data_IF_254970911482
#
_entry.id   IF_254970911482
#
_cell.length_a   1.000
_cell.length_b   1.000
_cell.length_c   1.000
_cell.angle_alpha   90.00
_cell.angle_beta   90.00
_cell.angle_gamma   90.00
#
_symmetry.space_group_name_H-M   'P 1'
#
loop_
_entity.id
_entity.type
_entity.pdbx_description
1 polymer ?
#
# COMPACT_ATOMS: atom_id res chain seq x y z
N UNK A 1 13.19 3.29 47.96
CA UNK A 1 13.81 3.43 46.64
C UNK A 1 13.34 4.88 45.99
N UNK A 2 13.54 5.70 46.02
CA UNK A 2 12.78 7.09 45.30
C UNK A 2 13.29 7.12 44.25
N UNK A 3 13.00 6.67 42.96
CA UNK A 3 13.57 7.06 41.88
C UNK A 3 13.29 8.54 41.23
N UNK A 4 14.12 9.28 41.78
CA UNK A 4 13.98 10.96 41.92
C UNK A 4 13.64 11.23 40.08
N UNK A 5 12.80 11.72 39.66
CA UNK A 5 12.76 12.12 38.18
C UNK A 5 12.99 13.30 38.35
N UNK A 6 14.52 13.67 37.64
CA UNK A 6 14.83 15.66 37.31
C UNK A 6 13.24 15.77 36.96
N UNK A 7 13.23 17.02 36.99
CA UNK A 7 12.34 18.15 36.53
C UNK A 7 12.64 18.24 35.29
N UNK A 8 11.88 19.23 34.57
CA UNK A 8 12.04 19.44 33.22
C UNK A 8 12.92 20.25 32.66
N UNK A 9 13.16 21.45 33.61
CA UNK A 9 14.42 22.34 33.54
C UNK A 9 15.55 21.46 34.20
N UNK A 10 15.79 20.81 35.35
CA UNK A 10 17.10 19.81 35.23
C UNK A 10 17.61 19.36 33.94
N UNK A 11 16.64 18.91 33.58
CA UNK A 11 17.06 17.86 32.42
C UNK A 11 16.95 18.82 31.23
N UNK A 12 16.56 19.89 31.09
CA UNK A 12 17.20 20.62 29.84
C UNK A 12 18.66 21.22 30.23
N UNK A 13 18.59 21.48 31.40
CA UNK A 13 20.59 22.13 31.99
C UNK A 13 21.25 20.76 31.99
N UNK A 14 21.01 19.70 32.00
CA UNK A 14 22.01 18.71 31.81
C UNK A 14 22.57 18.24 30.27
N UNK A 15 21.18 18.47 29.44
CA UNK A 15 21.20 18.31 28.13
C UNK A 15 22.15 19.09 27.46
N UNK A 16 21.64 20.64 28.02
CA UNK A 16 22.56 22.22 27.42
C UNK A 16 23.90 21.35 28.23
N UNK A 17 24.68 21.38 29.18
CA UNK A 17 25.86 20.75 29.48
C UNK A 17 26.66 19.24 28.55
N UNK A 18 25.85 18.25 28.46
CA UNK A 18 26.38 17.46 27.60
C UNK A 18 26.42 18.37 26.63
N UNK A 19 25.52 18.89 25.76
CA UNK A 19 25.77 19.40 24.01
C UNK A 19 27.47 20.64 24.11
N UNK A 20 27.30 21.45 25.23
CA UNK A 20 28.42 22.21 24.96
C UNK A 20 29.93 21.21 25.26
N UNK A 21 29.84 20.28 26.09
CA UNK A 21 30.74 19.31 26.06
C UNK A 21 31.38 18.62 24.90
N UNK A 22 30.54 18.71 24.54
CA UNK A 22 30.46 17.75 22.95
C UNK A 22 31.69 19.17 22.22
N UNK A 23 30.90 20.62 22.55
CA UNK A 23 31.79 21.48 21.86
C UNK A 23 33.23 21.68 22.28
N UNK A 24 33.30 21.54 23.50
CA UNK A 24 34.90 21.32 24.05
C UNK A 24 35.40 20.18 23.44
N UNK A 25 35.14 19.29 23.18
CA UNK A 25 35.96 18.04 23.05
C UNK A 25 36.51 18.20 21.58
N UNK A 26 35.41 18.75 20.63
CA UNK A 26 35.32 18.93 19.13
C UNK A 26 37.26 19.20 19.06
N UNK A 27 37.61 18.41 18.00
CA UNK A 27 38.96 18.06 17.13
C UNK A 27 39.15 18.44 15.47
N UNK A 28 38.38 17.91 15.29
CA UNK A 28 38.29 17.47 13.27
C UNK A 28 37.11 18.34 12.89
N UNK A 29 36.91 18.95 11.73
CA UNK A 29 35.65 18.96 10.88
C UNK A 29 34.62 17.71 10.69
N UNK A 30 34.74 16.37 10.57
CA UNK A 30 33.85 15.68 11.02
C UNK A 30 32.91 16.04 12.44
N UNK A 31 34.07 16.49 13.17
CA UNK A 31 33.14 16.24 15.27
C UNK A 31 32.39 17.52 15.32
N UNK A 32 32.71 18.90 14.10
CA UNK A 32 31.61 20.00 14.22
C UNK A 32 30.75 19.81 13.25
N UNK A 33 30.70 19.07 12.37
CA UNK A 33 29.70 18.17 11.32
C UNK A 33 29.16 17.90 12.04
N UNK A 34 29.19 16.58 12.69
CA UNK A 34 28.22 15.79 13.60
C UNK A 34 27.48 16.72 15.20
N UNK A 35 28.08 17.96 15.29
CA UNK A 35 27.82 18.75 16.06
C UNK A 35 26.88 20.01 15.58
N UNK A 36 26.95 20.56 14.56
CA UNK A 36 26.19 21.29 13.78
C UNK A 36 24.45 20.43 13.48
N UNK A 37 24.76 19.21 13.23
CA UNK A 37 23.35 18.29 12.84
C UNK A 37 22.82 17.81 13.60
N UNK A 38 23.21 18.09 15.48
CA UNK A 38 22.66 17.41 16.14
C UNK A 38 21.15 18.40 16.60
N UNK A 39 19.94 17.69 16.46
CA UNK A 39 18.72 18.24 17.05
C UNK A 39 18.69 18.73 18.51
N UNK A 40 18.40 19.80 19.00
CA UNK A 40 18.37 20.90 20.24
C UNK A 40 17.79 21.67 20.12
N UNK A 41 17.48 22.57 20.98
CA UNK A 41 16.96 23.42 21.04
C UNK A 41 17.85 24.89 21.57
N UNK A 42 19.47 24.61 21.47
CA UNK A 42 20.21 25.29 22.20
C UNK A 42 21.05 26.55 21.03
N UNK A 43 20.78 26.40 19.93
CA UNK A 43 21.31 27.18 18.73
C UNK A 43 21.00 28.53 19.43
N UNK A 44 22.17 29.76 19.31
CA UNK A 44 21.96 30.94 19.59
C UNK A 44 22.66 31.56 18.58
N UNK A 45 22.39 32.88 18.56
CA UNK A 45 23.59 33.99 17.75
C UNK A 45 24.88 33.59 18.39
N UNK A 46 24.99 34.08 19.70
CA UNK A 46 26.58 33.89 20.40
C UNK A 46 26.97 32.56 20.32
N UNK A 47 26.48 30.95 20.50
CA UNK A 47 26.79 29.86 20.03
C UNK A 47 27.42 30.02 18.44
N UNK A 48 26.71 30.77 17.51
CA UNK A 48 26.88 30.33 16.11
C UNK A 48 28.30 31.28 15.96
N UNK A 49 28.43 32.55 16.64
CA UNK A 49 29.68 33.55 16.94
C UNK A 49 30.72 32.89 17.21
N UNK A 50 30.65 32.26 18.27
CA UNK A 50 31.71 32.02 19.27
C UNK A 50 32.60 31.00 18.39
N UNK A 51 31.86 30.07 17.89
CA UNK A 51 32.71 29.40 16.82
C UNK A 51 32.32 29.32 15.39
N UNK A 52 31.95 30.30 14.76
CA UNK A 52 31.56 30.19 13.44
C UNK A 52 32.68 29.59 12.48
N UNK A 53 34.26 29.89 12.90
CA UNK A 53 35.12 29.37 11.88
C UNK A 53 35.16 27.78 11.86
N UNK A 54 34.89 26.95 12.81
CA UNK A 54 34.83 25.54 13.06
C UNK A 54 33.58 24.99 12.49
N UNK A 55 32.28 25.92 12.44
CA UNK A 55 30.98 25.01 12.03
C UNK A 55 31.38 24.62 10.43
N UNK A 56 30.43 23.60 10.52
CA UNK A 56 29.79 22.75 9.40
C UNK A 56 28.82 23.59 8.83
N UNK A 57 28.66 24.46 8.17
CA UNK A 57 27.79 25.79 7.67
C UNK A 57 26.88 25.09 7.04
N UNK A 58 27.53 23.90 6.09
CA UNK A 58 25.71 23.19 4.98
C UNK A 58 25.47 22.20 6.34
N UNK A 59 25.86 21.84 7.54
CA UNK A 59 25.09 20.98 8.75
C UNK A 59 24.52 22.00 9.36
N UNK A 60 24.93 23.25 9.71
CA UNK A 60 24.20 24.09 10.70
C UNK A 60 22.82 24.47 9.54
N UNK A 61 22.91 24.80 8.33
CA UNK A 61 22.08 25.09 7.01
C UNK A 61 20.65 24.05 7.02
N UNK A 62 20.90 23.30 6.90
CA UNK A 62 20.10 22.16 7.14
C UNK A 62 19.53 21.71 7.98
N UNK A 63 19.86 21.91 9.51
CA UNK A 63 19.80 21.32 10.63
C UNK A 63 18.16 22.55 10.93
N UNK A 64 17.25 21.38 11.16
CA UNK A 64 15.34 21.99 11.20
C UNK A 64 15.26 22.29 12.62
N UNK A 65 16.68 21.99 13.75
CA UNK A 65 16.43 22.35 15.10
C UNK A 65 17.00 23.89 15.25
N UNK A 66 17.86 24.28 14.28
CA UNK A 66 18.51 25.86 14.27
C UNK A 66 17.35 26.78 13.57
N UNK A 67 15.99 27.62 15.18
CA UNK A 67 15.30 28.23 14.21
C UNK A 67 15.75 29.33 13.62
N UNK A 68 15.76 30.04 12.76
CA UNK A 68 16.34 31.36 12.03
C UNK A 68 15.87 31.95 12.64
N UNK A 69 16.14 32.87 12.57
CA UNK A 69 15.59 34.38 12.60
C UNK A 69 16.55 35.79 11.80
N UNK A 70 15.69 36.71 12.06
CA UNK A 70 16.40 37.60 10.80
C UNK A 70 17.72 38.42 11.43
N UNK A 71 17.87 38.26 12.75
CA UNK A 71 19.87 38.50 12.93
C UNK A 71 20.79 37.72 12.60
N UNK A 72 20.44 36.24 12.55
CA UNK A 72 20.95 35.33 12.46
C UNK A 72 21.34 35.16 10.70
N UNK A 73 20.18 35.47 9.82
CA UNK A 73 20.15 35.35 8.52
C UNK A 73 21.40 36.62 8.01
N UNK A 74 20.97 37.89 8.84
CA UNK A 74 22.04 38.60 8.72
C UNK A 74 23.50 38.69 8.92
N UNK A 75 23.72 38.53 10.55
CA UNK A 75 25.07 38.48 10.65
C UNK A 75 25.90 37.31 10.41
N UNK A 76 25.30 35.97 9.55
CA UNK A 76 25.86 34.99 9.28
C UNK A 76 25.56 35.06 7.51
N UNK A 77 25.01 36.34 6.47
CA UNK A 77 24.94 35.89 5.51
C UNK A 77 25.67 35.43 4.34
N UNK A 78 27.29 35.66 4.44
CA UNK A 78 28.27 34.83 4.02
C UNK A 78 28.37 33.21 4.10
N UNK A 79 28.24 32.84 5.75
CA UNK A 79 28.29 30.99 5.59
C UNK A 79 27.56 30.86 5.89
N UNK A 80 25.85 31.19 5.35
CA UNK A 80 24.87 30.19 5.45
C UNK A 80 24.92 29.73 3.78
N UNK A 81 24.73 28.43 3.86
CA UNK A 81 24.40 27.50 2.38
C UNK A 81 23.53 27.67 1.80
N UNK A 82 22.52 28.75 1.70
CA UNK A 82 21.58 29.23 1.00
C UNK A 82 20.56 28.48 0.25
N UNK A 83 21.46 27.68 -0.80
CA UNK A 83 20.56 26.83 -1.26
C UNK A 83 19.79 25.57 -0.60
N UNK A 84 20.23 24.98 0.60
CA UNK A 84 19.57 24.14 1.37
C UNK A 84 19.13 24.85 2.25
N UNK A 85 19.14 26.55 2.65
CA UNK A 85 17.93 27.04 3.48
C UNK A 85 16.63 27.27 2.73
N UNK A 86 17.10 27.02 1.28
CA UNK A 86 15.64 27.55 0.50
C UNK A 86 14.99 26.04 0.54
N UNK A 87 15.55 24.55 0.82
CA UNK A 87 14.66 23.50 0.43
C UNK A 87 13.97 23.69 2.03
N UNK A 88 14.68 24.42 2.87
CA UNK A 88 13.61 23.77 4.30
C UNK A 88 12.01 24.03 4.70
N UNK A 89 11.41 23.02 4.55
CA UNK A 89 10.29 23.15 5.05
C UNK A 89 9.59 23.49 6.29
N UNK A 90 10.43 23.51 7.21
CA UNK A 90 10.37 23.25 8.49
C UNK A 90 10.25 25.32 8.91
N UNK A 91 10.52 26.12 8.14
CA UNK A 91 10.72 27.50 8.40
C UNK A 91 9.44 28.14 8.50
N UNK A 92 9.49 28.82 8.97
CA UNK A 92 8.24 29.75 9.15
C UNK A 92 8.33 30.90 8.05
N UNK A 93 8.68 30.72 6.73
CA UNK A 93 8.45 31.82 5.78
C UNK A 93 8.36 32.95 6.27
N UNK A 94 8.60 34.10 6.11
CA UNK A 94 8.31 35.45 6.04
C UNK A 94 8.35 36.30 4.44
N UNK A 95 7.92 37.16 4.13
CA UNK A 95 7.61 38.08 2.99
C UNK A 95 8.95 38.64 2.74
N UNK A 96 9.15 39.12 3.65
CA UNK A 96 10.44 40.42 4.05
C UNK A 96 11.90 39.34 4.19
N UNK A 97 12.02 37.68 4.42
CA UNK A 97 13.11 37.84 4.28
C UNK A 97 13.67 36.91 3.06
N UNK A 98 12.55 37.14 1.57
CA UNK A 98 12.54 36.71 0.68
C UNK A 98 12.99 37.88 -0.34
N UNK A 99 12.47 39.39 0.16
CA UNK A 99 13.15 40.73 -0.29
C UNK A 99 14.16 40.81 0.55
N UNK A 100 15.02 41.52 1.68
CA UNK A 100 15.64 41.09 2.34
C UNK A 100 16.97 40.48 1.68
N UNK A 101 16.43 39.28 1.45
CA UNK A 101 17.45 38.57 1.31
C UNK A 101 17.65 38.15 -0.49
N UNK A 102 17.19 38.54 -1.47
CA UNK A 102 16.53 37.94 -2.60
C UNK A 102 17.82 37.58 -3.42
N UNK A 103 18.79 38.02 -3.29
CA UNK A 103 20.08 37.91 -4.34
C UNK A 103 20.71 36.87 -3.56
N UNK A 104 20.56 35.90 -2.45
CA UNK A 104 21.08 35.01 -1.76
C UNK A 104 20.50 33.74 -2.09
N UNK A 105 18.66 33.85 -1.84
CA UNK A 105 18.05 33.24 -2.15
C UNK A 105 17.95 32.10 -3.54
N UNK A 106 18.03 30.72 -3.31
CA UNK A 106 17.85 29.65 -4.48
C UNK A 106 16.60 29.27 -5.16
N UNK A 107 16.29 30.59 -6.20
CA UNK A 107 14.93 30.46 -6.10
C UNK A 107 14.56 29.06 -7.21
N UNK A 108 15.07 28.53 -7.51
CA UNK A 108 15.00 26.83 -8.06
C UNK A 108 14.45 26.50 -6.91
N UNK A 109 15.02 26.02 -5.70
CA UNK A 109 14.45 25.48 -4.64
C UNK A 109 13.48 25.81 -3.65
N UNK A 110 13.57 27.49 -3.52
CA UNK A 110 12.41 28.16 -2.77
C UNK A 110 10.93 27.57 -4.56
N UNK A 111 11.07 27.45 -5.49
CA UNK A 111 9.91 27.51 -6.28
C UNK A 111 9.30 26.21 -6.62
N UNK A 112 10.23 24.93 -5.45
CA UNK A 112 9.64 24.04 -4.88
C UNK A 112 9.47 23.63 -3.92
N UNK A 113 9.89 24.87 -2.36
CA UNK A 113 9.06 24.87 -1.33
C UNK A 113 7.23 24.58 -1.00
N UNK A 114 6.81 23.81 -0.97
CA UNK A 114 5.88 23.85 -0.24
C UNK A 114 5.30 24.38 1.35
N UNK A 115 6.15 24.90 1.49
CA UNK A 115 6.21 25.18 3.04
C UNK A 115 6.45 27.28 2.86
N UNK A 116 6.51 28.04 1.95
CA UNK A 116 6.21 29.17 1.11
C UNK A 116 4.91 29.72 1.76
N UNK A 117 4.91 31.17 1.77
CA UNK A 117 3.55 31.86 1.94
C UNK A 117 2.98 32.17 0.42
N UNK A 118 2.89 31.27 -0.45
CA UNK A 118 2.65 31.54 -1.65
C UNK A 118 1.32 31.87 -2.04
N UNK A 119 1.11 32.96 -2.18
CA UNK A 119 0.08 34.31 -2.87
C UNK A 119 0.47 34.82 -4.03
N UNK A 120 -0.91 35.37 -5.10
CA UNK A 120 -0.51 35.80 -6.27
C UNK A 120 0.70 37.15 -6.12
N UNK A 121 0.61 37.93 -5.39
CA UNK A 121 0.96 39.14 -5.22
C UNK A 121 2.51 38.77 -4.84
N UNK A 122 3.02 37.16 -3.92
CA UNK A 122 4.65 37.26 -4.08
C UNK A 122 5.28 36.76 -5.62
N UNK A 123 4.37 36.00 -6.23
CA UNK A 123 4.58 35.34 -7.49
C UNK A 123 4.86 36.05 -8.31
N UNK A 124 3.48 37.23 -8.40
CA UNK A 124 3.87 38.53 -8.93
C UNK A 124 4.96 39.72 -9.08
N UNK A 125 5.36 39.64 -7.99
CA UNK A 125 6.98 40.53 -7.33
C UNK A 125 7.73 39.88 -7.84
N UNK A 126 8.25 38.43 -8.04
CA UNK A 126 9.21 38.04 -8.46
C UNK A 126 9.28 37.08 -9.38
N UNK A 127 8.47 37.51 -10.60
CA UNK A 127 8.00 36.78 -11.66
C UNK A 127 9.23 36.16 -12.66
N UNK A 128 10.05 36.86 -12.43
CA UNK A 128 11.53 36.43 -13.23
C UNK A 128 12.27 35.63 -12.63
N UNK A 129 12.31 35.96 -10.95
CA UNK A 129 13.65 35.11 -10.84
C UNK A 129 12.56 33.47 -10.07
N UNK A 130 11.46 32.83 -10.33
CA UNK A 130 11.14 32.21 -10.16
C UNK A 130 11.35 31.23 -11.19
N UNK A 131 11.51 29.82 -11.15
CA UNK A 131 11.12 28.53 -11.58
C UNK A 131 9.80 28.56 -11.76
N UNK A 132 9.61 28.62 -12.96
CA UNK A 132 7.71 28.41 -13.22
C UNK A 132 7.35 26.91 -13.22
N UNK A 133 8.75 25.94 -13.73
CA UNK A 133 7.71 24.55 -13.75
C UNK A 133 7.46 24.01 -12.04
N UNK A 134 8.83 24.36 -11.48
CA UNK A 134 8.23 24.01 -10.11
C UNK A 134 7.17 24.39 -9.39
N UNK A 135 6.64 25.63 -9.59
CA UNK A 135 5.25 26.42 -9.06
C UNK A 135 4.19 25.61 -10.09
N UNK A 136 4.08 25.43 -11.40
CA UNK A 136 3.36 24.66 -12.11
C UNK A 136 2.78 23.36 -11.40
N UNK A 137 3.74 22.91 -10.83
CA UNK A 137 3.73 21.36 -10.10
C UNK A 137 3.42 21.14 -8.84
N UNK A 138 2.53 22.34 -8.55
CA UNK A 138 2.02 22.55 -6.52
C UNK A 138 0.64 21.90 -6.82
N UNK A 139 0.45 20.89 -6.22
CA UNK A 139 -0.78 20.39 -5.85
C UNK A 139 -1.70 21.03 -4.92
N UNK A 140 -1.42 21.98 -4.15
CA UNK A 140 -2.47 22.79 -3.18
C UNK A 140 -2.66 24.21 -3.22
N UNK A 141 -2.43 24.93 -4.55
CA UNK A 141 -2.38 26.26 -5.20
C UNK A 141 -3.74 26.35 -6.09
N UNK A 142 -4.90 26.55 -6.03
CA UNK A 142 -5.72 26.77 -7.35
C UNK A 142 -5.42 28.24 -7.47
N UNK A 143 -4.80 28.61 -8.52
CA UNK A 143 -4.57 29.83 -9.36
C UNK A 143 -5.95 30.19 -9.77
N UNK A 144 -6.45 31.54 -9.82
CA UNK A 144 -7.74 31.61 -10.36
C UNK A 144 -7.57 31.68 -11.86
N UNK A 145 -7.87 31.78 -13.03
CA UNK A 145 -8.63 32.22 -14.62
C UNK A 145 -7.65 33.30 -14.57
N UNK A 146 -7.72 33.97 -14.11
CA UNK A 146 -7.14 35.51 -14.40
C UNK A 146 -5.36 35.59 -14.37
N UNK A 147 -5.61 35.11 -13.34
CA UNK A 147 -3.84 35.09 -12.57
C UNK A 147 -3.11 33.62 -14.01
N UNK A 148 -3.74 32.43 -14.23
CA UNK A 148 -3.13 31.53 -15.51
C UNK A 148 -2.75 32.50 -16.68
N UNK A 149 -3.73 32.78 -17.29
CA UNK A 149 -4.35 34.22 -18.43
C UNK A 149 -2.95 34.90 -17.99
N UNK A 150 -2.66 35.73 -17.14
CA UNK A 150 -1.41 36.83 -16.96
C UNK A 150 -0.01 35.97 -17.32
N UNK A 151 0.01 35.10 -17.08
CA UNK A 151 1.52 34.25 -17.17
C UNK A 151 1.37 33.06 -18.13
N UNK A 152 0.52 33.25 -18.98
CA UNK A 152 0.30 32.02 -19.57
C UNK A 152 1.67 31.53 -20.68
N UNK A 153 2.39 32.29 -20.79
CA UNK A 153 3.64 31.91 -21.39
C UNK A 153 4.90 31.16 -20.47
N UNK A 154 4.92 31.81 -19.09
CA UNK A 154 5.75 31.43 -18.25
C UNK A 154 5.29 29.54 -17.68
N UNK A 155 4.28 29.58 -17.49
CA UNK A 155 3.77 28.71 -17.40
C UNK A 155 4.29 27.12 -17.63
N UNK A 156 4.21 25.99 -16.92
CA UNK A 156 4.56 24.64 -17.66
C UNK A 156 3.49 24.14 -17.75
N UNK A 157 2.76 23.88 -18.54
CA UNK A 157 1.33 23.24 -19.25
C UNK A 157 1.16 21.76 -18.65
N UNK A 158 2.36 20.96 -18.29
CA UNK A 158 2.28 19.45 -17.83
C UNK A 158 2.23 19.46 -16.58
N UNK A 159 2.81 20.83 -16.14
CA UNK A 159 2.92 21.03 -14.80
C UNK A 159 0.77 21.13 -14.06
N UNK A 160 0.69 22.09 -14.90
CA UNK A 160 -0.68 22.43 -14.30
C UNK A 160 -1.75 21.27 -14.85
N UNK A 161 -1.40 20.61 -15.97
CA UNK A 161 -2.18 19.56 -16.28
C UNK A 161 -2.31 18.32 -14.97
N UNK A 162 -1.36 18.37 -14.57
CA UNK A 162 -0.75 17.19 -13.08
C UNK A 162 -1.86 17.87 -12.32
N UNK A 163 -2.77 18.95 -11.75
CA UNK A 163 -3.38 19.20 -10.36
C UNK A 163 -3.67 20.40 -10.50
N UNK A 164 -4.02 21.04 -11.81
CA UNK A 164 -5.64 21.88 -11.80
C UNK A 164 -6.51 21.42 -13.10
N UNK A 165 -7.60 21.52 -12.72
CA UNK A 165 -8.81 21.89 -13.83
C UNK A 165 -9.60 22.88 -12.71
N UNK A 166 -9.47 24.32 -13.15
CA UNK A 166 -10.15 25.30 -12.29
C UNK A 166 -11.67 25.49 -12.95
N UNK A 167 -11.47 25.36 -14.14
CA UNK A 167 -12.85 26.02 -14.80
C UNK A 167 -12.67 25.26 -16.28
N UNK A 168 -13.99 24.76 -17.17
CA UNK A 168 -14.16 24.49 -18.41
C UNK A 168 -13.50 25.38 -19.80
N UNK A 169 -13.59 26.62 -19.10
CA UNK A 169 -13.25 27.79 -20.12
C UNK A 169 -11.52 28.04 -20.31
N UNK A 170 -10.86 27.40 -19.11
CA UNK A 170 -9.57 27.35 -19.29
C UNK A 170 -9.00 26.36 -20.36
N UNK A 171 -9.51 25.05 -20.10
CA UNK A 171 -9.68 23.80 -21.25
C UNK A 171 -9.76 24.45 -22.33
N UNK A 172 -10.72 25.17 -22.88
CA UNK A 172 -11.71 25.85 -24.04
C UNK A 172 -10.20 26.79 -24.49
N UNK A 173 -9.93 27.75 -23.80
CA UNK A 173 -9.28 28.74 -24.31
C UNK A 173 -7.66 28.31 -24.54
N UNK A 174 -7.22 27.21 -23.83
CA UNK A 174 -5.89 27.40 -23.90
C UNK A 174 -5.92 25.19 -24.54
N UNK A 175 -6.72 25.25 -25.17
CA UNK A 175 -7.09 23.57 -25.29
C UNK A 175 -5.57 22.99 -26.25
N UNK A 176 -4.74 23.63 -26.96
CA UNK A 176 -3.77 23.22 -27.65
C UNK A 176 -2.25 23.40 -26.77
N UNK A 177 -2.68 23.88 -24.95
CA UNK A 177 -1.03 24.08 -24.27
C UNK A 177 -1.08 23.06 -23.37
N UNK A 178 -2.87 22.49 -22.95
CA UNK A 178 -2.43 21.48 -22.15
C UNK A 178 -2.26 19.88 -22.66
N UNK A 179 -1.70 19.44 -21.48
CA UNK A 179 -1.23 17.40 -21.59
C UNK A 179 -2.74 16.39 -21.27
N UNK A 180 -3.49 17.14 -22.72
CA UNK A 180 -4.27 15.89 -22.54
C UNK A 180 -4.18 14.60 -22.19
N UNK A 181 -3.20 13.82 -21.88
CA UNK A 181 -2.75 12.32 -21.23
C UNK A 181 -2.90 12.33 -19.99
N UNK A 182 -2.05 13.52 -19.39
CA UNK A 182 -1.79 13.78 -17.75
C UNK A 182 -3.23 14.61 -17.10
N UNK A 183 -3.79 14.96 -17.99
CA UNK A 183 -5.00 15.16 -17.65
C UNK A 183 -6.34 14.66 -17.03
N UNK A 184 -5.77 13.87 -18.72
CA UNK A 184 -7.31 12.69 -17.77
C UNK A 184 -6.87 11.69 -16.87
N UNK A 185 -4.99 11.40 -16.54
CA UNK A 185 -4.26 11.01 -15.82
C UNK A 185 -4.56 11.86 -14.42
N UNK A 186 -5.02 13.36 -13.57
CA UNK A 186 -5.14 14.15 -13.08
C UNK A 186 -6.41 13.49 -12.19
N UNK A 187 -6.04 13.71 -10.68
CA UNK A 187 -6.56 13.18 -9.45
C UNK A 187 -7.92 14.00 -8.71
N UNK A 188 -7.78 15.40 -9.68
CA UNK A 188 -8.76 16.93 -8.84
C UNK A 188 -9.90 16.64 -9.30
N UNK A 189 -10.28 16.23 -10.89
CA UNK A 189 -11.22 16.59 -11.51
C UNK A 189 -12.43 15.61 -11.99
N UNK A 190 -14.21 16.13 -12.29
CA UNK A 190 -14.93 14.91 -12.29
C UNK A 190 -15.02 15.62 -14.18
N UNK A 191 -14.80 14.36 -14.31
CA UNK A 191 -15.51 14.59 -16.28
C UNK A 191 -16.76 14.37 -16.31
N UNK A 192 -17.44 15.76 -16.48
CA UNK A 192 -19.20 15.72 -16.55
C UNK A 192 -19.35 15.02 -18.40
N UNK A 193 -20.81 14.81 -18.46
CA UNK A 193 -21.11 14.49 -20.07
C UNK A 193 -20.76 15.69 -21.08
N UNK A 194 -21.05 16.40 -20.35
CA UNK A 194 -20.53 18.05 -21.04
C UNK A 194 -19.19 18.38 -21.17
N UNK A 195 -18.15 18.42 -20.73
CA UNK A 195 -16.92 18.39 -20.63
C UNK A 195 -16.30 17.09 -21.62
N UNK A 196 -16.59 15.58 -21.33
CA UNK A 196 -16.77 14.30 -22.50
C UNK A 196 -17.08 14.92 -23.55
N UNK A 197 -18.63 15.25 -23.97
CA UNK A 197 -18.92 15.77 -25.33
C UNK A 197 -18.03 16.98 -25.90
N UNK A 198 -17.87 18.13 -25.51
CA UNK A 198 -16.67 18.87 -25.76
C UNK A 198 -15.34 18.85 -26.48
N UNK A 199 -14.56 18.18 -25.48
CA UNK A 199 -13.52 17.52 -25.71
C UNK A 199 -12.77 15.81 -26.50
N UNK A 200 -14.52 15.36 -26.55
CA UNK A 200 -14.20 14.26 -26.75
C UNK A 200 -12.79 13.40 -27.90
N UNK A 201 -12.61 14.65 -28.73
CA UNK A 201 -11.41 13.94 -29.57
C UNK A 201 -9.67 14.40 -29.04
N UNK A 202 -9.97 14.89 -27.71
CA UNK A 202 -8.64 14.92 -27.36
C UNK A 202 -8.38 13.73 -25.85
N UNK A 203 -9.79 13.73 -25.30
CA UNK A 203 -9.60 12.78 -24.40
C UNK A 203 -8.75 11.15 -24.88
N UNK A 204 -7.96 10.89 -23.37
CA UNK A 204 -7.78 9.32 -23.68
C UNK A 204 -8.63 8.74 -23.07
N UNK A 205 -9.72 8.38 -23.92
CA UNK A 205 -10.41 7.32 -23.33
C UNK A 205 -10.17 6.09 -22.88
N UNK A 206 -8.90 5.39 -23.03
CA UNK A 206 -8.19 4.65 -21.77
C UNK A 206 -7.69 4.88 -20.74
N UNK A 207 -7.31 5.75 -20.33
CA UNK A 207 -7.01 6.26 -19.06
C UNK A 207 -8.44 6.53 -18.61
N UNK A 208 -9.25 7.25 -19.02
CA UNK A 208 -10.45 7.57 -18.41
C UNK A 208 -11.48 6.54 -18.28
N UNK A 209 -11.33 4.76 -19.17
CA UNK A 209 -12.00 4.02 -18.57
C UNK A 209 -10.94 3.28 -17.56
N UNK A 210 -9.78 3.46 -17.12
CA UNK A 210 -9.15 2.60 -15.82
C UNK A 210 -9.76 3.14 -14.92
N UNK A 211 -10.03 2.31 -13.83
CA UNK A 211 -10.65 2.16 -12.27
C UNK A 211 -9.12 2.10 -11.67
N UNK A 212 -9.12 3.65 -11.31
CA UNK A 212 -8.04 3.49 -9.79
C UNK A 212 -9.02 3.87 -8.61
N UNK A 213 -8.96 3.13 -7.33
CA UNK A 213 -9.50 2.91 -6.07
C UNK A 213 -9.22 4.87 -5.45
N UNK A 214 -8.49 5.59 -5.86
CA UNK A 214 -8.21 7.00 -5.37
C UNK A 214 -8.80 7.61 -6.29
N UNK A 215 -9.58 7.25 -7.54
CA UNK A 215 -10.24 8.16 -8.22
C UNK A 215 -11.59 7.79 -9.21
N UNK A 216 -12.33 8.65 -8.50
CA UNK A 216 -13.86 8.54 -9.43
C UNK A 216 -14.07 9.59 -10.29
N UNK A 217 -13.20 9.59 -11.36
CA UNK A 217 -13.02 10.45 -12.52
C UNK A 217 -14.17 11.18 -13.15
N UNK A 218 -15.32 10.18 -13.64
CA UNK A 218 -16.02 10.01 -14.19
C UNK A 218 -17.65 10.01 -13.57
N UNK A 219 -18.63 10.54 -13.41
CA UNK A 219 -19.81 10.10 -13.14
C UNK A 219 -20.83 9.50 -13.46
N UNK A 220 -20.02 8.20 -13.75
CA UNK A 220 -20.79 7.15 -14.32
C UNK A 220 -22.60 6.70 -14.41
N UNK A 221 -23.12 7.08 -15.48
CA UNK A 221 -24.71 6.28 -15.61
C UNK A 221 -24.93 5.64 -16.74
N UNK A 222 -25.60 5.07 -17.01
CA UNK A 222 -25.83 4.26 -18.16
C UNK A 222 -25.90 5.00 -19.38
N UNK A 223 -26.12 6.48 -19.31
CA UNK A 223 -26.47 7.19 -19.94
C UNK A 223 -25.12 7.93 -20.81
N UNK A 224 -23.95 8.02 -20.18
CA UNK A 224 -22.86 8.40 -20.34
C UNK A 224 -22.25 7.53 -21.06
N UNK A 225 -22.28 5.97 -20.72
CA UNK A 225 -21.98 4.99 -21.36
C UNK A 225 -22.23 4.48 -22.56
N UNK A 226 -23.53 4.44 -22.68
CA UNK A 226 -24.04 4.92 -24.13
C UNK A 226 -24.05 5.74 -24.79
N UNK A 227 -24.02 7.06 -24.54
CA UNK A 227 -23.17 8.53 -25.33
C UNK A 227 -22.11 7.98 -25.52
N UNK A 228 -21.10 7.61 -25.31
CA UNK A 228 -19.82 7.56 -25.77
C UNK A 228 -19.16 6.18 -25.71
N UNK A 229 -20.01 5.10 -26.60
CA UNK A 229 -19.80 3.52 -26.21
C UNK A 229 -19.06 3.34 -26.99
N UNK A 230 -18.68 4.16 -28.00
CA UNK A 230 -17.52 3.47 -29.26
C UNK A 230 -15.83 4.01 -28.95
N UNK A 231 -16.16 4.63 -27.84
CA UNK A 231 -14.64 5.43 -27.25
C UNK A 231 -14.26 5.00 -26.36
N UNK A 232 -15.01 3.99 -25.08
CA UNK A 232 -14.68 3.41 -24.05
C UNK A 232 -14.08 2.19 -23.84
N UNK A 233 -12.48 1.94 -23.62
CA UNK A 233 -11.98 1.01 -23.42
C UNK A 233 -12.78 -0.39 -22.20
N UNK A 234 -13.74 -1.07 -23.40
CA UNK A 234 -14.33 -1.86 -22.64
C UNK A 234 -13.65 -2.59 -21.91
N UNK A 235 -12.15 -2.83 -22.05
CA UNK A 235 -11.42 -3.79 -21.30
C UNK A 235 -11.54 -3.55 -19.70
N UNK A 236 -10.91 -2.16 -20.14
CA UNK A 236 -10.93 -1.54 -18.45
C UNK A 236 -12.25 -1.13 -17.73
N UNK A 237 -13.67 -0.90 -18.74
CA UNK A 237 -14.61 -0.47 -17.90
C UNK A 237 -15.51 -1.92 -17.39
N UNK A 238 -15.18 -3.01 -17.45
CA UNK A 238 -15.18 -4.75 -17.08
C UNK A 238 -14.78 -4.58 -15.49
N UNK A 239 -13.85 -4.25 -15.40
CA UNK A 239 -13.23 -3.80 -13.95
C UNK A 239 -13.41 -3.18 -13.27
N UNK A 240 -14.45 -2.21 -13.75
CA UNK A 240 -14.92 -0.74 -13.08
C UNK A 240 -15.97 -0.90 -12.29
N UNK A 241 -16.16 -0.87 -10.42
CA UNK A 241 -16.49 -1.13 -9.70
C UNK A 241 -17.53 0.11 -9.38
N UNK A 242 -17.46 1.31 -10.57
CA UNK A 242 -18.26 2.26 -10.10
C UNK A 242 -19.26 2.23 -10.94
N UNK A 243 -19.13 1.99 -12.25
CA UNK A 243 -20.37 1.23 -13.12
C UNK A 243 -21.87 0.94 -12.49
N UNK A 244 -22.37 1.74 -13.10
CA UNK A 244 -24.15 1.18 -12.42
C UNK A 244 -24.19 -0.20 -12.95
N UNK A 245 -23.54 -1.08 -12.29
CA UNK A 245 -23.94 -2.57 -12.67
C UNK A 245 -25.45 -2.81 -12.07
N UNK A 246 -25.74 -3.48 -13.36
CA UNK A 246 -27.08 -3.94 -13.08
C UNK A 246 -27.37 -5.14 -14.06
N UNK A 247 -28.06 -6.25 -14.54
CA UNK A 247 -28.94 -7.42 -15.24
C UNK A 247 -28.94 -6.78 -16.56
N UNK A 248 -29.66 -5.28 -16.80
CA UNK A 248 -29.86 -4.71 -17.82
C UNK A 248 -28.87 -3.86 -18.55
N UNK A 249 -27.78 -3.53 -17.58
CA UNK A 249 -26.87 -2.56 -18.19
C UNK A 249 -26.16 -3.83 -18.92
N UNK A 250 -25.26 -4.78 -18.27
CA UNK A 250 -25.13 -6.79 -19.15
C UNK A 250 -25.60 -7.03 -20.26
N UNK A 251 -26.65 -7.12 -20.57
CA UNK A 251 -27.50 -7.07 -21.54
C UNK A 251 -27.22 -6.29 -22.51
N UNK A 252 -27.98 -5.08 -22.13
CA UNK A 252 -26.94 -3.99 -23.37
C UNK A 252 -25.50 -4.14 -24.21
N UNK A 253 -25.01 -4.71 -23.50
CA UNK A 253 -23.39 -4.32 -23.75
C UNK A 253 -22.72 -5.27 -23.72
N UNK A 254 -23.61 -6.71 -23.60
CA UNK A 254 -23.17 -7.74 -23.98
C UNK A 254 -21.96 -8.49 -24.23
N UNK A 255 -22.22 -7.31 -25.71
CA UNK A 255 -20.91 -7.92 -27.15
C UNK A 255 -19.88 -7.51 -27.10
N UNK A 256 -19.67 -6.22 -26.13
CA UNK A 256 -18.49 -5.56 -25.85
C UNK A 256 -17.76 -5.51 -24.59
N UNK A 257 -18.45 -6.00 -23.78
CA UNK A 257 -18.09 -6.30 -21.93
C UNK A 257 -16.85 -7.40 -22.57
N UNK A 258 -15.98 -7.26 -21.69
CA UNK A 258 -14.44 -8.17 -21.41
C UNK A 258 -15.30 -9.17 -20.14
N UNK A 259 -15.85 -10.17 -20.90
CA UNK A 259 -16.41 -11.20 -20.06
C UNK A 259 -15.47 -12.06 -19.01
N UNK A 260 -13.36 -12.34 -19.50
CA UNK A 260 -12.78 -12.71 -18.53
C UNK A 260 -12.55 -11.61 -17.16
N UNK A 261 -12.53 -10.27 -17.34
CA UNK A 261 -12.87 -9.13 -16.50
C UNK A 261 -13.83 -9.13 -15.62
N UNK A 262 -14.99 -9.31 -16.33
CA UNK A 262 -16.63 -9.53 -15.36
C UNK A 262 -16.68 -10.81 -14.78
N UNK A 263 -16.14 -12.04 -14.90
CA UNK A 263 -15.92 -13.03 -13.87
C UNK A 263 -15.08 -12.86 -12.79
N UNK A 264 -14.42 -11.41 -12.43
CA UNK A 264 -13.67 -11.38 -11.00
C UNK A 264 -14.27 -9.63 -10.37
N UNK A 265 -15.20 -9.56 -11.04
CA UNK A 265 -16.30 -8.08 -10.95
C UNK A 265 -16.98 -8.77 -9.47
N UNK A 266 -16.76 -8.01 -8.68
CA UNK A 266 -17.90 -8.58 -7.12
C UNK A 266 -18.49 -7.72 -6.95
N UNK A 267 -18.90 -6.57 -8.11
CA UNK A 267 -20.25 -5.72 -7.88
C UNK A 267 -21.36 -5.97 -8.77
N UNK A 268 -21.13 -7.09 -9.99
CA UNK A 268 -22.26 -7.92 -10.53
C UNK A 268 -23.27 -8.13 -9.28
N UNK A 269 -24.52 -8.01 -9.98
CA UNK A 269 -25.67 -8.95 -9.51
C UNK A 269 -25.88 -9.89 -9.56
N UNK A 270 -24.88 -10.94 -8.93
CA UNK A 270 -24.85 -12.33 -9.52
C UNK A 270 -26.01 -12.79 -8.63
N UNK A 271 -26.62 -13.96 -9.60
CA UNK A 271 -27.22 -15.01 -9.53
C UNK A 271 -27.20 -16.14 -9.59
N UNK A 272 -28.02 -17.43 -9.49
CA UNK A 272 -27.40 -18.46 -10.12
C UNK A 272 -28.13 -18.29 -12.35
N UNK A 273 -29.25 -17.66 -11.76
CA UNK A 273 -30.15 -17.55 -13.66
C UNK A 273 -29.39 -16.52 -14.35
N UNK A 274 -28.52 -15.45 -13.86
CA UNK A 274 -27.49 -14.43 -14.50
C UNK A 274 -26.25 -15.03 -14.76
N UNK A 275 -25.94 -15.89 -13.84
CA UNK A 275 -24.66 -16.65 -14.22
C UNK A 275 -25.49 -18.18 -15.42
N UNK A 276 -26.36 -18.89 -15.40
CA UNK A 276 -26.84 -19.55 -16.48
C UNK A 276 -26.91 -18.77 -17.73
N UNK A 277 -27.32 -17.93 -18.30
CA UNK A 277 -27.96 -16.62 -19.35
C UNK A 277 -26.51 -16.95 -20.51
N UNK A 278 -25.20 -16.52 -19.49
CA UNK A 278 -24.38 -16.53 -19.84
C UNK A 278 -22.80 -17.59 -19.61
N UNK A 279 -23.38 -18.69 -19.65
CA UNK A 279 -22.63 -19.78 -18.67
C UNK A 279 -21.16 -20.04 -20.27
N UNK A 280 -21.51 -19.68 -21.14
CA UNK A 280 -20.92 -19.76 -22.36
C UNK A 280 -19.39 -18.59 -22.97
N UNK A 281 -20.02 -17.49 -22.19
CA UNK A 281 -19.00 -16.04 -21.82
C UNK A 281 -17.80 -16.43 -20.75
N UNK A 282 -18.91 -16.48 -19.59
CA UNK A 282 -17.95 -16.35 -18.64
C UNK A 282 -16.25 -16.87 -18.50
N UNK A 283 -15.20 -17.01 -17.84
CA UNK A 283 -13.93 -17.56 -17.34
C UNK A 283 -14.44 -18.11 -15.98
N UNK A 284 -14.56 -19.22 -16.12
CA UNK A 284 -14.75 -20.28 -14.96
C UNK A 284 -14.23 -20.61 -14.43
N UNK A 285 -12.58 -20.14 -14.45
CA UNK A 285 -11.28 -20.60 -13.70
C UNK A 285 -11.22 -19.34 -13.10
N UNK A 286 -11.81 -17.94 -13.74
CA UNK A 286 -11.89 -16.92 -12.38
C UNK A 286 -12.71 -17.03 -12.09
N UNK A 287 -13.69 -17.90 -12.23
CA UNK A 287 -15.02 -17.60 -11.64
C UNK A 287 -15.06 -18.24 -10.03
N UNK A 288 -14.65 -19.35 -10.20
CA UNK A 288 -14.00 -20.40 -9.31
C UNK A 288 -13.48 -19.63 -7.93
N UNK A 289 -12.78 -18.47 -8.34
CA UNK A 289 -11.73 -17.46 -7.37
C UNK A 289 -12.67 -16.34 -6.91
N UNK A 290 -13.64 -16.01 -7.78
CA UNK A 290 -14.71 -15.04 -7.46
C UNK A 290 -15.22 -14.63 -6.17
N UNK A 291 -15.89 -14.19 -5.11
CA UNK A 291 -16.54 -13.36 -4.56
C UNK A 291 -18.37 -13.61 -4.92
N UNK A 292 -18.90 -15.03 -5.39
CA UNK A 292 -19.81 -15.13 -5.58
C UNK A 292 -20.94 -15.94 -4.64
N UNK A 293 -22.19 -15.53 -4.57
CA UNK A 293 -23.36 -16.16 -3.41
C UNK A 293 -23.47 -17.32 -3.89
N UNK A 294 -22.10 -18.29 -2.91
CA UNK A 294 -21.84 -19.45 -3.43
C UNK A 294 -22.84 -20.28 -1.77
N UNK A 295 -23.14 -21.30 -2.94
CA UNK A 295 -24.46 -22.23 -2.47
C UNK A 295 -23.96 -23.39 -3.12
N UNK A 296 -24.70 -24.49 -2.34
CA UNK A 296 -24.84 -25.93 -2.46
C UNK A 296 -25.29 -25.92 -4.30
N UNK A 297 -26.21 -25.22 -4.51
CA UNK A 297 -27.22 -25.56 -5.46
C UNK A 297 -26.58 -24.56 -6.53
N UNK A 298 -25.79 -23.08 -6.47
CA UNK A 298 -25.00 -23.02 -7.48
C UNK A 298 -23.88 -23.96 -7.89
N UNK A 299 -23.52 -24.72 -7.11
CA UNK A 299 -22.14 -25.57 -7.52
C UNK A 299 -22.63 -26.17 -8.08
N UNK A 300 -24.10 -27.20 -7.78
CA UNK A 300 -24.69 -28.25 -8.26
C UNK A 300 -25.00 -28.11 -9.77
N UNK A 301 -25.31 -27.22 -10.04
CA UNK A 301 -25.90 -25.93 -11.46
C UNK A 301 -24.78 -26.37 -12.54
N UNK A 302 -22.93 -25.98 -12.03
CA UNK A 302 -22.50 -25.78 -12.78
C UNK A 302 -21.36 -26.54 -12.75
N UNK A 303 -21.55 -27.98 -12.04
CA UNK A 303 -20.38 -28.93 -11.75
C UNK A 303 -19.74 -28.99 -13.22
N UNK A 304 -19.80 -29.38 -14.12
CA UNK A 304 -19.28 -29.71 -15.24
C UNK A 304 -18.04 -28.18 -15.05
N UNK A 305 -18.50 -26.95 -14.89
CA UNK A 305 -17.76 -25.44 -15.46
C UNK A 305 -16.55 -25.30 -14.58
N UNK A 306 -16.92 -25.48 -13.17
CA UNK A 306 -16.26 -25.56 -12.45
C UNK A 306 -14.58 -25.77 -12.36
N UNK A 307 -13.60 -25.43 -12.23
CA UNK A 307 -12.18 -25.38 -11.83
C UNK A 307 -12.30 -26.14 -10.27
N UNK A 308 -12.16 -27.22 -10.04
CA UNK A 308 -12.57 -28.07 -8.92
C UNK A 308 -11.33 -27.51 -8.02
N UNK A 309 -10.20 -27.78 -8.78
CA UNK A 309 -8.73 -27.24 -8.02
C UNK A 309 -8.82 -25.96 -7.40
N UNK A 310 -9.14 -25.14 -8.10
CA UNK A 310 -9.56 -24.08 -7.48
C UNK A 310 -10.71 -23.90 -6.46
N UNK A 311 -11.60 -24.17 -6.31
CA UNK A 311 -12.84 -24.28 -5.79
C UNK A 311 -12.51 -25.24 -4.14
N UNK A 312 -11.53 -26.22 -3.84
CA UNK A 312 -11.18 -27.02 -3.23
C UNK A 312 -10.04 -26.03 -2.44
N UNK A 313 -9.47 -25.35 -2.95
CA UNK A 313 -8.70 -24.06 -2.02
C UNK A 313 -9.57 -23.08 -1.33
N UNK A 314 -10.93 -22.45 -2.17
CA UNK A 314 -11.47 -21.49 -1.79
C UNK A 314 -12.39 -21.62 -0.48
N UNK A 315 -12.04 -20.85 0.37
CA UNK A 315 -12.54 -20.59 2.41
C UNK A 315 -13.82 -19.68 2.30
N UNK A 316 -14.41 -19.27 0.83
CA UNK A 316 -16.00 -18.84 1.05
C UNK A 316 -16.80 -20.01 0.97
N UNK A 317 -16.66 -20.82 0.70
CA UNK A 317 -17.56 -22.05 0.10
C UNK A 317 -17.78 -22.32 1.07
N UNK A 318 -19.48 -22.79 1.10
CA UNK A 318 -20.03 -23.28 2.39
C UNK A 318 -20.04 -24.46 3.00
N UNK A 319 -18.82 -25.18 3.35
CA UNK A 319 -18.18 -26.19 3.74
C UNK A 319 -18.63 -26.47 4.70
N UNK A 320 -19.55 -27.64 4.45
CA UNK A 320 -19.80 -28.86 5.37
C UNK A 320 -19.49 -30.36 5.01
N UNK A 321 -19.90 -31.60 6.05
CA UNK A 321 -19.13 -32.64 5.76
C UNK A 321 -20.65 -33.09 4.49
N UNK A 322 -21.24 -32.62 4.46
CA UNK A 322 -22.35 -33.38 3.30
C UNK A 322 -22.24 -32.69 2.15
N UNK A 323 -21.51 -31.31 2.30
CA UNK A 323 -21.23 -30.47 1.02
C UNK A 323 -20.09 -31.65 0.54
N UNK A 324 -19.02 -31.81 1.32
CA UNK A 324 -18.24 -32.49 0.69
C UNK A 324 -17.87 -33.69 0.40
N UNK A 325 -19.25 -34.83 1.16
CA UNK A 325 -19.66 -35.93 0.61
C UNK A 325 -20.46 -36.03 -1.23
N UNK A 326 -21.38 -34.68 -1.19
CA UNK A 326 -22.07 -34.53 -2.23
C UNK A 326 -20.87 -34.39 -3.54
N UNK A 327 -20.18 -33.85 -3.58
CA UNK A 327 -19.07 -33.47 -4.43
C UNK A 327 -17.58 -34.70 -4.53
N UNK A 328 -17.61 -35.61 -3.71
CA UNK A 328 -16.76 -36.21 -3.19
C UNK A 328 -15.50 -36.57 -4.54
N UNK A 329 -16.40 -36.46 -5.63
CA UNK A 329 -15.66 -37.34 -6.94
C UNK A 329 -14.70 -36.21 -8.10
N UNK A 330 -15.53 -34.54 -7.29
CA UNK A 330 -14.76 -33.95 -7.78
C UNK A 330 -14.24 -33.20 -7.51
N UNK A 331 -13.38 -32.75 -5.88
CA UNK A 331 -12.94 -32.10 -5.36
C UNK A 331 -11.78 -33.07 -5.37
N UNK A 332 -10.57 -31.98 -5.82
CA UNK A 332 -8.94 -31.80 -5.50
C UNK A 332 -8.37 -32.12 -3.87
N UNK A 333 -8.49 -33.15 -3.69
CA UNK A 333 -8.16 -33.80 -2.36
C UNK A 333 -6.72 -33.61 -1.84
N UNK A 334 -5.72 -33.18 -3.14
CA UNK A 334 -4.86 -32.63 -2.47
C UNK A 334 -4.72 -30.58 -1.91
N UNK A 335 -5.57 -30.40 -2.77
CA UNK A 335 -5.74 -28.89 -2.30
C UNK A 335 -6.43 -29.15 -0.78
N UNK A 336 -7.60 -29.62 -0.67
CA UNK A 336 -7.99 -29.74 0.47
C UNK A 336 -7.59 -29.63 1.57
N UNK A 337 -6.69 -30.47 1.69
CA UNK A 337 -6.05 -30.41 3.00
C UNK A 337 -5.42 -28.98 3.50
N UNK A 338 -5.00 -28.25 2.93
CA UNK A 338 -4.51 -26.99 3.73
C UNK A 338 -5.89 -25.62 3.24
N UNK A 339 -7.02 -26.68 3.51
CA UNK A 339 -8.38 -25.75 3.31
C UNK A 339 -8.64 -25.09 4.98
N UNK A 340 -8.35 -24.37 5.69
CA UNK A 340 -8.40 -24.09 7.25
C UNK A 340 -10.20 -24.00 7.32
N UNK A 341 -10.63 -23.89 6.21
CA UNK A 341 -12.37 -24.31 6.60
C UNK A 341 -13.28 -25.48 6.72
N UNK A 342 -12.41 -26.48 6.34
CA UNK A 342 -13.24 -28.04 6.31
C UNK A 342 -13.11 -28.28 7.94
N UNK A 343 -14.34 -29.15 7.60
CA UNK A 343 -15.01 -29.89 9.41
C UNK A 343 -13.64 -30.55 9.34
N UNK A 344 -12.78 -30.37 10.14
CA UNK A 344 -11.71 -31.52 10.13
C UNK A 344 -11.92 -31.92 11.67
N UNK A 345 -12.28 -33.26 11.46
CA UNK A 345 -12.59 -34.77 12.86
C UNK A 345 -12.21 -35.51 12.59
N UNK A 346 -12.07 -36.15 13.28
CA UNK A 346 -11.41 -37.68 13.28
C UNK A 346 -12.24 -38.36 12.21
N UNK A 347 -14.00 -38.13 12.32
CA UNK A 347 -14.72 -39.25 11.79
C UNK A 347 -14.60 -38.32 9.86
N UNK A 348 -14.87 -37.55 10.01
CA UNK A 348 -13.98 -36.65 8.79
C UNK A 348 -13.06 -36.99 7.87
N UNK A 349 -12.01 -37.28 8.69
CA UNK A 349 -10.59 -37.91 8.35
C UNK A 349 -10.80 -39.48 7.78
N UNK A 350 -11.42 -40.20 8.60
CA UNK A 350 -12.04 -41.25 8.37
C UNK A 350 -12.82 -41.77 7.15
N UNK A 351 -13.67 -41.45 7.03
CA UNK A 351 -14.72 -40.86 5.67
C UNK A 351 -14.44 -41.31 4.57
N UNK A 352 -12.41 -40.54 4.43
CA UNK A 352 -11.88 -40.11 3.37
C UNK A 352 -10.41 -40.65 3.15
N UNK A 353 -10.08 -41.76 3.98
CA UNK A 353 -9.27 -42.17 4.25
C UNK A 353 -7.90 -42.37 3.12
N UNK A 354 -8.76 -43.00 2.17
CA UNK A 354 -7.97 -43.50 1.01
C UNK A 354 -7.84 -42.26 0.02
N UNK A 355 -8.80 -41.57 0.37
CA UNK A 355 -8.34 -39.90 -0.13
C UNK A 355 -7.62 -39.06 -0.28
N UNK A 356 -7.21 -39.10 1.02
CA UNK A 356 -5.91 -38.42 1.49
C UNK A 356 -4.70 -38.51 1.12
N UNK A 357 -3.81 -37.54 1.07
CA UNK A 357 -2.45 -37.61 1.00
C UNK A 357 -2.01 -37.59 2.67
N UNK A 358 -1.48 -38.36 3.09
CA UNK A 358 -1.30 -38.65 4.38
C UNK A 358 -0.38 -38.30 4.79
N UNK A 359 1.59 -37.91 3.53
CA UNK A 359 2.29 -37.16 3.54
C UNK A 359 2.07 -35.33 4.11
N UNK A 360 1.31 -35.43 3.16
CA UNK A 360 0.86 -33.69 3.31
C UNK A 360 -0.12 -33.67 4.78
N UNK A 361 -0.91 -34.72 5.14
CA UNK A 361 -1.44 -34.55 6.66
C UNK A 361 -0.72 -34.56 7.40
N UNK A 362 0.53 -35.25 7.61
CA UNK A 362 1.16 -35.55 8.57
C UNK A 362 2.08 -34.22 8.78
N UNK A 363 2.46 -33.35 7.89
CA UNK A 363 2.59 -32.14 8.15
C UNK A 363 1.84 -31.56 8.75
N UNK A 364 0.43 -31.80 9.44
CA UNK A 364 -0.24 -30.86 10.07
C UNK A 364 -0.77 -29.81 9.88
N UNK A 365 -1.34 -29.21 8.75
CA UNK A 365 -1.82 -27.83 8.51
C UNK A 365 -3.10 -27.87 8.59
N UNK A 366 -3.45 -27.40 9.82
CA UNK A 366 -5.25 -27.13 10.28
C UNK A 366 -6.22 -28.19 10.98
N UNK A 367 -5.07 -29.14 11.27
CA UNK A 367 -5.45 -30.34 12.05
C UNK A 367 -5.47 -30.38 13.60
N UNK A 368 -6.07 -30.53 14.12
CA UNK A 368 -6.08 -30.20 15.82
C UNK A 368 -5.29 -32.07 16.14
N UNK A 369 -4.05 -32.05 16.70
CA UNK A 369 -3.69 -33.31 17.14
C UNK A 369 -4.23 -33.58 18.39
N UNK A 370 -5.08 -34.73 18.89
CA UNK A 370 -4.87 -35.55 19.35
C UNK A 370 -4.28 -37.02 19.69
N UNK A 371 -3.95 -37.90 20.94
CA UNK A 371 -3.49 -38.95 21.08
C UNK A 371 -4.85 -40.33 20.09
N UNK A 372 -6.31 -39.87 20.06
CA UNK A 372 -7.42 -40.40 19.56
C UNK A 372 -7.28 -40.27 18.16
N UNK A 373 -6.68 -39.39 17.70
CA UNK A 373 -6.23 -39.57 15.64
C UNK A 373 -4.79 -40.13 15.66
N UNK A 374 -4.12 -39.90 16.53
CA UNK A 374 -2.46 -40.72 16.13
C UNK A 374 -3.26 -41.84 16.25
N UNK A 375 -3.28 -42.21 17.03
CA UNK A 375 -3.65 -44.09 17.34
C UNK A 375 -4.48 -44.66 16.51
N UNK A 376 -5.37 -44.00 15.94
CA UNK A 376 -6.92 -44.44 14.72
C UNK A 376 -6.64 -44.47 13.30
N UNK A 377 -5.12 -43.38 13.30
CA UNK A 377 -4.74 -43.95 11.88
C UNK A 377 -2.88 -44.54 11.94
N UNK A 378 -2.56 -44.68 13.21
CA UNK A 378 -1.52 -45.12 13.26
C UNK A 378 -0.60 -45.75 12.02
N UNK A 379 -1.35 -46.38 11.00
CA UNK A 379 -0.09 -47.13 9.80
C UNK A 379 -0.39 -46.14 9.01
N UNK A 380 -1.20 -45.22 8.79
CA UNK A 380 -1.24 -43.92 7.73
C UNK A 380 -0.39 -42.97 7.81
N UNK A 381 -0.04 -42.65 8.93
CA UNK A 381 0.93 -41.58 9.43
C UNK A 381 2.41 -41.86 8.90
N UNK A 382 3.16 -40.40 8.20
CA UNK A 382 4.44 -40.59 8.12
C UNK A 382 5.06 -40.28 9.32
N UNK A 383 5.57 -41.11 10.03
CA UNK A 383 6.16 -41.09 11.55
C UNK A 383 7.36 -40.62 11.42
N UNK A 384 8.10 -40.42 10.39
CA UNK A 384 9.46 -39.28 10.32
C UNK A 384 9.06 -37.74 10.08
N UNK A 385 7.47 -37.10 9.66
CA UNK A 385 7.31 -36.23 9.25
C UNK A 385 6.48 -36.12 10.63
N UNK A 386 5.60 -37.09 11.65
CA UNK A 386 5.39 -36.52 12.56
C UNK A 386 6.28 -36.21 13.94
N UNK A 387 7.55 -36.80 13.52
CA UNK A 387 8.61 -36.30 14.64
C UNK A 387 9.14 -34.92 14.49
N UNK A 388 8.81 -34.10 13.09
CA UNK A 388 9.13 -33.07 13.26
C UNK A 388 7.82 -32.06 13.52
N UNK A 389 6.45 -32.40 13.72
CA UNK A 389 5.21 -31.96 14.19
C UNK A 389 5.03 -31.42 15.56
N UNK A 390 3.90 -30.64 15.55
CA UNK A 390 3.64 -30.01 16.96
C UNK A 390 2.59 -31.17 17.26
N UNK A 391 2.74 -32.07 17.97
CA UNK A 391 1.80 -33.06 18.66
C UNK A 391 1.85 -32.43 20.22
N UNK A 392 0.47 -33.55 20.85
CA UNK A 392 0.33 -33.68 22.28
C UNK A 392 1.46 -34.46 22.93
N UNK A 393 2.40 -33.77 22.64
CA UNK A 393 3.38 -35.25 23.12
C UNK A 393 3.23 -35.62 24.50
N UNK A 394 3.53 -36.34 25.16
CA UNK A 394 3.45 -37.12 26.18
C UNK A 394 4.33 -38.61 26.58
N UNK A 395 4.41 -39.04 27.55
CA UNK A 395 5.15 -40.19 27.91
C UNK A 395 5.42 -41.54 27.33
N UNK A 396 3.66 -41.56 27.54
CA UNK A 396 2.85 -42.79 26.56
C UNK A 396 3.03 -42.76 25.33
N UNK A 397 2.47 -41.59 24.53
CA UNK A 397 3.00 -41.71 23.17
C UNK A 397 4.22 -42.26 22.74
N UNK A 398 5.08 -41.22 23.41
CA UNK A 398 6.49 -41.60 22.64
C UNK A 398 6.90 -43.33 23.17
N UNK A 399 6.16 -43.72 24.53
CA UNK A 399 6.81 -45.01 24.45
C UNK A 399 6.22 -46.13 23.67
N UNK A 400 4.71 -46.18 23.80
CA UNK A 400 4.16 -46.54 22.48
C UNK A 400 4.46 -46.68 21.20
N UNK A 401 4.81 -45.68 20.97
CA UNK A 401 5.39 -45.48 19.25
C UNK A 401 7.69 -45.29 19.22
N UNK A 402 7.68 -46.14 20.27
CA UNK A 402 9.51 -45.50 20.00
C UNK A 402 9.96 -46.39 19.38
N UNK A 403 9.49 -47.48 18.53
CA UNK A 403 10.23 -47.74 17.33
C UNK A 403 10.00 -47.13 16.10
N UNK A 404 8.94 -46.24 16.19
CA UNK A 404 8.83 -45.29 14.52
C UNK A 404 9.38 -43.94 14.45
N UNK A 405 9.61 -42.93 16.09
CA UNK A 405 10.17 -42.08 15.77
C UNK A 405 11.41 -41.56 15.25
N UNK A 406 11.94 -40.80 13.90
CA UNK A 406 13.02 -40.11 13.94
C UNK A 406 13.83 -39.40 14.90
N UNK A 407 14.05 -40.00 15.80
CA UNK A 407 15.22 -39.79 16.53
C UNK A 407 15.96 -38.85 16.20
N UNK A 408 16.88 -38.79 15.42
CA UNK A 408 17.59 -37.15 14.95
C UNK A 408 16.02 -35.84 14.39
N UNK A 409 14.97 -35.83 14.33
CA UNK A 409 14.19 -34.46 14.12
C UNK A 409 13.51 -34.64 15.60
N UNK A 410 13.41 -35.41 16.19
CA UNK A 410 12.90 -35.25 17.56
C UNK A 410 13.77 -34.42 18.66
N UNK A 411 14.94 -34.74 18.80
CA UNK A 411 16.43 -33.74 19.03
C UNK A 411 16.24 -32.46 18.57
N UNK A 412 15.49 -32.09 17.91
CA UNK A 412 15.31 -30.36 16.79
C UNK A 412 14.08 -30.02 17.67
N UNK A 413 13.26 -30.69 18.28
CA UNK A 413 12.45 -30.10 18.95
C UNK A 413 12.50 -29.02 20.29
N UNK A 414 13.30 -29.68 20.71
CA UNK A 414 13.70 -29.21 22.04
C UNK A 414 12.35 -28.55 23.07
N UNK A 415 11.56 -29.98 23.39
CA UNK A 415 10.65 -29.82 24.36
C UNK A 415 11.07 -30.85 25.62
N UNK A 416 11.05 -30.39 26.47
CA UNK A 416 11.50 -31.13 28.01
C UNK A 416 10.99 -32.62 28.10
N UNK A 417 9.45 -32.78 27.90
CA UNK A 417 8.97 -34.00 27.51
C UNK A 417 9.92 -35.26 26.48
N UNK A 418 10.39 -34.75 25.57
CA UNK A 418 10.97 -35.48 24.41
C UNK A 418 12.52 -35.86 24.88
N UNK A 419 12.73 -34.87 25.58
CA UNK A 419 14.25 -34.78 25.90
C UNK A 419 14.41 -35.32 27.43
N UNK A 420 13.73 -35.95 28.40
CA UNK A 420 13.56 -36.57 29.22
C UNK A 420 12.90 -37.89 28.57
N UNK A 421 12.52 -38.13 28.30
CA UNK A 421 12.20 -39.65 27.17
C UNK A 421 14.12 -40.35 26.38
N UNK A 422 14.57 -39.10 25.83
CA UNK A 422 15.62 -39.73 24.87
C UNK A 422 16.81 -39.78 26.03
N UNK A 423 16.53 -39.18 26.77
CA UNK A 423 17.59 -39.58 27.68
C UNK A 423 17.09 -40.95 28.88
N UNK A 424 15.92 -41.45 29.17
CA UNK A 424 15.81 -42.61 29.78
C UNK A 424 16.19 -43.38 28.76
N UNK A 425 15.74 -44.08 27.40
CA UNK A 425 15.43 -44.33 26.41
C UNK A 425 17.53 -44.37 26.15
N UNK A 426 18.39 -43.73 26.26
CA UNK A 426 19.70 -43.96 26.19
C UNK A 426 20.37 -43.16 24.97
N UNK A 427 19.34 -42.44 24.73
CA UNK A 427 19.72 -41.78 23.36
C UNK A 427 20.55 -40.69 22.98
N UNK A 428 21.11 -39.92 24.37
CA UNK A 428 21.35 -39.14 25.17
C UNK A 428 21.95 -39.68 25.56
N UNK A 429 23.84 -40.17 25.58
CA UNK A 429 24.83 -39.99 26.61
C UNK A 429 24.82 -38.57 27.21
N UNK A 430 25.01 -38.88 28.77
CA UNK A 430 25.17 -37.96 29.51
C UNK A 430 26.31 -37.49 29.47
#
# INVERSE_FOLDING_TARGET
>A
MATGKLSLQEKKAEKRTKFMQLIADAKTPKDWQKIANKKNNFWSVELIEDYKNLWDWFALSQNSSVKLTTEMLEQFQQYWHWGVLSRREDLKWEVEWLEQFQHHWNWSNLSWNDSLPWTMELIDRYQDCWNWQGISHRRKMLWDVAFIEKYMSKWSWSGLSRFSMLHPKLLETYSEQWDWQILCENQSDVWTAELLQQFKDKLNWSTLSKFDYSNQKVEWSAKIVEQFKDQWNWTELSKNPSLPWSLEFVEQYADVLDWASLSQNYNLPWSIEFIAQYKNKWDWSKLSKANLPWSEALIATFSEHWDWSVLSKNWLLPWSTDFIAYFKDYWDWSALISNIKLPWSIEFIADYQDRWDWEQLSRGCHIEWTIELIERFESYWKWRVLSSAALPWSKELLYKYEGQWDISLLKRQNKRVIDRWLTEVGVYEK
#
